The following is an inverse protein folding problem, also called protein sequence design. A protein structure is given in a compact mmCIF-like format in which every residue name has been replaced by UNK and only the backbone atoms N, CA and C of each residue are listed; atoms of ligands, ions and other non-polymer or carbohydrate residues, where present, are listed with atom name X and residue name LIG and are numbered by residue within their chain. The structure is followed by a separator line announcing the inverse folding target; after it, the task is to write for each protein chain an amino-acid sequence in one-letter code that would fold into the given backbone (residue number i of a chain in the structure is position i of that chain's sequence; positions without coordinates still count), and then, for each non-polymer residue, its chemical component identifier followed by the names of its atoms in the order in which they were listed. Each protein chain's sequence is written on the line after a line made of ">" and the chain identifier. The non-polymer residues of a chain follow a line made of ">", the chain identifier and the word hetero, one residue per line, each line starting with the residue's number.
data_IF_814653782909
#
_entry.id   IF_814653782909
#
_cell.length_a   1.000
_cell.length_b   1.000
_cell.length_c   1.000
_cell.angle_alpha   90.00
_cell.angle_beta   90.00
_cell.angle_gamma   90.00
#
_symmetry.space_group_name_H-M   'P 1'
#
loop_
_entity.id
_entity.type
_entity.pdbx_description
1 polymer ?
#
# COMPACT_ATOMS: atom_id res chain seq x y z
N UNK A 1 2.71 3.95 -15.71
CA UNK A 1 2.61 3.12 -14.33
C UNK A 1 1.54 3.88 -13.78
N UNK A 2 1.10 2.99 -12.88
CA UNK A 2 -0.28 3.02 -11.85
C UNK A 2 0.31 3.69 -10.85
N UNK A 3 -0.18 4.74 -10.24
CA UNK A 3 -0.10 6.04 -9.34
C UNK A 3 -0.99 5.86 -8.24
N UNK A 4 -0.71 6.12 -7.04
CA UNK A 4 -2.01 5.86 -6.15
C UNK A 4 -1.81 7.15 -5.29
N UNK A 5 -2.57 7.89 -4.84
CA UNK A 5 -2.65 9.48 -3.97
C UNK A 5 -2.41 8.55 -2.76
N UNK A 6 -1.78 9.42 -1.58
CA UNK A 6 -1.70 9.22 -0.38
C UNK A 6 -3.52 8.86 0.32
N UNK A 7 -4.54 9.95 0.33
CA UNK A 7 -5.78 9.70 0.28
C UNK A 7 -5.84 8.09 -0.24
N UNK A 8 -5.99 7.71 -1.29
CA UNK A 8 -6.10 6.34 -2.00
C UNK A 8 -5.64 5.91 -1.00
N UNK A 9 -4.32 5.41 -1.16
CA UNK A 9 -3.26 4.31 -0.33
C UNK A 9 -3.99 4.17 1.44
N UNK A 10 -4.42 5.57 2.23
CA UNK A 10 -4.94 5.50 3.31
C UNK A 10 -6.41 5.14 3.24
N UNK A 11 -7.23 5.00 2.16
CA UNK A 11 -8.34 4.18 2.05
C UNK A 11 -8.26 2.83 1.38
N UNK A 12 -7.46 2.64 0.98
CA UNK A 12 -7.39 1.09 0.60
C UNK A 12 -6.39 -0.34 1.87
N UNK A 13 -6.07 1.01 2.63
CA UNK A 13 -5.33 -0.01 3.96
C UNK A 13 -6.17 0.35 4.73
N UNK A 14 -7.31 0.62 5.02
CA UNK A 14 -8.42 1.22 6.19
C UNK A 14 -8.00 1.85 7.24
N UNK A 15 -6.76 2.79 6.45
CA UNK A 15 -6.38 3.63 8.09
C UNK A 15 -7.29 4.86 8.42
N UNK A 16 -7.55 4.94 9.47
CA UNK A 16 -8.24 5.70 9.85
C UNK A 16 -7.64 7.25 10.10
N UNK A 17 -6.77 7.50 10.85
CA UNK A 17 -5.98 8.68 10.97
C UNK A 17 -4.62 8.75 10.17
N UNK A 18 -5.23 10.62 9.47
CA UNK A 18 -3.71 10.83 8.67
C UNK A 18 -2.71 10.98 9.20
N UNK A 19 -2.35 11.19 10.72
CA UNK A 19 -1.26 10.77 11.48
C UNK A 19 -0.83 9.93 11.64
N UNK A 20 -1.65 8.60 11.17
CA UNK A 20 -1.18 6.91 11.22
C UNK A 20 -0.30 6.76 9.79
N UNK A 21 -1.23 7.52 9.20
CA UNK A 21 -0.22 7.54 7.37
C UNK A 21 0.28 8.22 7.19
N UNK A 22 0.87 9.34 7.91
CA UNK A 22 2.01 10.23 7.77
C UNK A 22 3.45 9.20 8.43
N UNK A 23 2.58 9.19 9.77
CA UNK A 23 3.90 8.29 10.56
C UNK A 23 4.18 7.18 9.44
N UNK A 24 3.80 6.06 9.09
CA UNK A 24 3.78 5.56 8.27
C UNK A 24 4.75 5.81 6.91
N UNK A 25 4.38 6.73 6.54
CA UNK A 25 5.33 7.83 5.60
C UNK A 25 7.08 7.78 5.67
N UNK A 26 6.74 8.72 6.40
CA UNK A 26 7.63 9.44 7.41
C UNK A 26 9.05 7.91 7.95
N UNK A 27 7.72 7.02 8.36
CA UNK A 27 9.31 5.43 8.69
C UNK A 27 9.76 5.09 7.58
N UNK A 28 9.19 5.32 6.12
CA UNK A 28 9.91 4.84 5.00
C UNK A 28 10.37 5.75 4.21
N UNK A 29 10.57 7.32 4.71
CA UNK A 29 11.07 8.26 3.82
C UNK A 29 10.57 8.42 2.70
N UNK A 30 9.18 8.69 2.62
CA UNK A 30 8.23 8.60 1.62
C UNK A 30 7.41 9.65 2.10
N UNK A 31 7.42 10.49 3.18
CA UNK A 31 7.16 12.06 3.42
C UNK A 31 7.06 13.26 2.41
N UNK A 32 6.28 13.82 2.31
CA UNK A 32 5.83 14.67 1.26
C UNK A 32 5.81 14.24 0.14
N UNK A 33 5.43 13.04 -0.17
CA UNK A 33 5.19 12.64 -1.69
C UNK A 33 3.42 12.82 -1.90
N UNK A 34 3.14 13.10 -2.94
CA UNK A 34 1.62 13.03 -2.91
C UNK A 34 1.08 11.95 -3.95
N UNK A 35 1.96 11.09 -4.35
CA UNK A 35 1.54 9.97 -5.34
C UNK A 35 2.86 8.68 -4.33
N UNK A 36 1.79 7.35 -4.66
CA UNK A 36 3.52 6.39 -4.48
C UNK A 36 2.94 5.25 -5.89
N UNK A 37 3.78 4.57 -6.10
CA UNK A 37 3.45 3.25 -6.82
C UNK A 37 3.31 2.44 -6.07
N UNK A 38 3.05 1.03 -6.97
CA UNK A 38 2.57 -0.14 -6.29
C UNK A 38 3.82 -0.66 -4.96
N UNK A 39 5.10 -0.86 -5.69
CA UNK A 39 6.30 -0.66 -4.59
C UNK A 39 6.26 0.22 -3.50
N UNK A 40 6.15 1.11 -3.54
CA UNK A 40 6.33 2.15 -2.02
C UNK A 40 4.56 1.35 -1.42
N UNK A 41 3.74 1.30 -1.77
CA UNK A 41 2.41 0.99 -1.24
C UNK A 41 2.64 -0.54 -0.83
N UNK A 42 3.69 -1.03 -1.56
CA UNK A 42 3.26 -2.95 -0.61
C UNK A 42 4.43 -2.65 0.83
N UNK A 43 5.36 -1.76 0.28
CA UNK A 43 6.32 -1.18 1.77
C UNK A 43 5.53 -0.48 3.15
N UNK A 44 4.02 -0.37 2.77
CA UNK A 44 3.28 0.90 3.74
C UNK A 44 2.64 -0.04 3.87
N UNK A 45 1.96 -1.48 3.06
CA UNK A 45 1.26 -2.57 3.38
C UNK A 45 1.77 -3.91 4.37
N UNK A 46 3.34 -3.56 4.42
CA UNK A 46 4.02 -4.76 4.81
C UNK A 46 4.23 -3.64 6.26
N UNK A 47 4.49 -2.57 6.56
CA UNK A 47 4.98 -2.02 8.01
C UNK A 47 3.60 -2.04 8.48
N UNK A 48 2.28 -1.46 7.97
CA UNK A 48 0.94 -1.89 8.71
C UNK A 48 1.04 -3.13 9.17
N UNK A 49 1.19 -4.38 8.49
CA UNK A 49 0.86 -5.40 8.93
C UNK A 49 1.99 -5.68 9.71
N UNK A 50 2.86 -5.40 9.85
CA UNK A 50 4.17 -5.71 10.97
C UNK A 50 3.95 -5.08 12.26
N UNK A 51 3.30 -3.83 12.31
CA UNK A 51 2.98 -2.87 13.25
C UNK A 51 1.65 -3.55 14.10
N UNK A 52 0.75 -4.41 13.43
CA UNK A 52 -0.17 -5.37 13.43
C UNK A 52 0.29 -6.64 14.25
N UNK A 53 1.08 -7.26 14.06
CA UNK A 53 1.79 -8.65 14.47
C UNK A 53 2.70 -8.31 15.65
N UNK A 54 3.88 -7.27 15.36
CA UNK A 54 4.64 -7.01 16.82
C UNK A 54 4.16 -5.36 17.05
N UNK A 55 3.41 -6.01 18.31
CA UNK A 55 3.13 -4.38 19.09
C UNK A 55 4.11 -4.09 20.10
N UNK A 56 4.75 -2.80 20.38
CA UNK A 56 5.83 -2.30 20.99
C UNK A 56 6.27 -0.85 20.43
N UNK A 57 7.17 -0.54 21.42
CA UNK A 57 7.11 1.02 21.17
C UNK A 57 8.51 1.05 20.39
N UNK A 58 9.14 -0.15 20.70
CA UNK A 58 10.38 -0.05 19.45
C UNK A 58 9.94 -1.05 18.32
N UNK A 59 8.80 -1.51 18.17
CA UNK A 59 8.67 -2.37 16.50
C UNK A 59 8.86 -1.05 15.70
N UNK A 60 8.73 0.49 15.22
CA UNK A 60 8.73 0.73 13.85
C UNK A 60 10.60 0.61 13.70
N UNK A 61 11.65 0.76 14.94
CA UNK A 61 13.21 0.52 14.83
C UNK A 61 13.06 -0.62 14.27
N UNK A 62 12.50 -1.67 14.89
CA UNK A 62 13.32 -2.96 14.17
C UNK A 62 13.09 -3.70 13.06
N UNK A 63 11.25 -2.43 12.39
CA UNK A 63 11.40 -2.94 10.88
C UNK A 63 12.06 -1.68 9.89
N UNK A 64 12.57 -1.17 10.35
CA UNK A 64 13.80 -0.04 9.40
C UNK A 64 15.10 -0.73 9.66
N UNK A 65 15.56 -1.76 10.77
CA UNK A 65 16.90 -2.48 10.75
C UNK A 65 16.76 -3.84 10.39
N UNK A 66 15.57 -4.32 9.81
CA UNK A 66 15.26 -5.85 9.24
C UNK A 66 15.29 -5.62 7.70
N UNK A 67 16.58 -7.02 7.09
CA UNK A 67 16.56 -6.94 6.06
C UNK A 67 15.34 -7.61 5.19
N UNK A 68 15.33 -7.59 4.38
CA UNK A 68 13.90 -7.94 3.14
C UNK A 68 13.65 -9.72 3.42
N UNK A 69 14.45 -10.45 3.78
CA UNK A 69 14.91 -11.64 3.94
C UNK A 69 13.98 -12.03 5.71
N UNK A 70 14.53 -11.43 6.73
CA UNK A 70 13.79 -11.31 7.56
C UNK A 70 12.79 -10.92 8.02
N UNK A 71 12.37 -9.88 6.99
CA UNK A 71 10.52 -9.84 7.06
C UNK A 71 9.88 -10.53 6.28
N UNK A 72 10.42 -11.30 5.38
CA UNK A 72 9.26 -12.18 4.71
C UNK A 72 9.64 -13.40 5.71
N UNK A 73 10.72 -13.96 6.33
CA UNK A 73 10.45 -15.08 7.16
C UNK A 73 9.30 -14.84 8.00
N UNK A 74 9.80 -13.60 9.20
CA UNK A 74 8.39 -12.77 10.09
C UNK A 74 7.49 -13.15 9.27
N UNK A 75 7.15 -12.69 8.29
CA UNK A 75 6.06 -12.62 7.81
C UNK A 75 5.11 -14.21 7.54
N UNK A 76 6.02 -15.39 7.11
CA UNK A 76 6.51 -16.64 7.34
C UNK A 76 5.65 -17.12 8.04
N UNK A 77 6.48 -17.03 9.15
CA UNK A 77 6.24 -17.56 10.66
C UNK A 77 4.90 -17.12 11.08
N UNK A 78 3.97 -16.22 10.93
CA UNK A 78 2.58 -15.33 11.27
C UNK A 78 1.33 -15.92 10.74
N UNK A 79 2.25 -16.46 9.38
CA UNK A 79 0.98 -17.41 8.22
C UNK A 79 0.73 -15.56 6.77
N UNK A 80 1.36 -14.90 7.29
CA UNK A 80 0.74 -13.57 6.74
C UNK A 80 1.63 -13.49 5.04
N UNK A 81 0.06 -14.03 4.23
CA UNK A 81 0.32 -13.87 2.78
C UNK A 81 0.30 -12.02 1.93
N UNK A 82 1.89 -11.24 2.04
CA UNK A 82 1.68 -10.27 1.68
C UNK A 82 1.42 -10.32 0.14
N UNK A 83 1.84 -11.09 -1.07
CA UNK A 83 1.19 -10.76 -2.19
C UNK A 83 0.39 -10.94 -2.59
N UNK A 84 -0.87 -12.11 -1.68
CA UNK A 84 -1.63 -12.53 -1.66
C UNK A 84 -3.18 -11.16 -1.55
N UNK A 85 -2.49 -10.37 -0.05
CA UNK A 85 -3.40 -9.09 0.41
C UNK A 85 -2.93 -7.88 -0.84
N UNK A 86 -1.70 -7.57 -1.30
CA UNK A 86 -1.41 -7.18 -2.41
C UNK A 86 -2.27 -6.79 -3.55
N UNK A 87 -2.64 -8.05 -4.33
CA UNK A 87 -3.12 -8.79 -5.50
C UNK A 87 -4.80 -8.23 -5.35
N UNK A 88 -5.10 -8.24 -3.75
CA UNK A 88 -6.75 -8.32 -3.45
C UNK A 88 -6.87 -6.94 -3.51
N UNK A 89 -5.80 -6.07 -2.92
CA UNK A 89 -6.46 -4.82 -2.99
C UNK A 89 -5.82 -4.34 -4.54
N UNK A 90 -5.03 -4.85 -5.14
CA UNK A 90 -4.84 -4.05 -6.34
C UNK A 90 -6.30 -4.29 -7.50
N UNK A 91 -6.82 -5.15 -7.09
CA UNK A 91 -8.16 -5.50 -7.94
C UNK A 91 -8.99 -4.74 -7.27
N UNK A 92 -9.52 -4.31 -5.83
CA UNK A 92 -10.24 -3.35 -5.37
C UNK A 92 -10.05 -2.19 -6.14
N UNK A 93 -8.31 -1.36 -6.12
CA UNK A 93 -8.35 -0.45 -6.48
C UNK A 93 -8.68 -0.53 -8.32
N UNK A 94 -9.15 -1.09 -8.98
CA UNK A 94 -9.06 -1.16 -10.83
C UNK A 94 -10.43 -1.31 -10.64
N UNK A 95 -11.26 -1.65 -10.05
CA UNK A 95 -12.55 -1.99 -9.83
C UNK A 95 -12.93 -0.55 -9.24
N UNK A 96 -12.72 -0.25 -8.21
CA UNK A 96 -13.07 1.13 -7.83
C UNK A 96 -12.65 2.79 -8.52
N UNK A 97 -11.34 2.66 -9.78
CA UNK A 97 -11.06 3.45 -10.80
C UNK A 97 -12.14 3.33 -11.78
N UNK A 98 -12.96 4.35 -11.85
CA UNK A 98 -14.08 4.28 -12.93
C UNK A 98 -13.50 4.17 -14.15
N UNK A 99 -13.43 2.78 -15.33
CA UNK A 99 -12.56 2.91 -16.39
C UNK A 99 -13.70 3.91 -16.74
N UNK A 100 -12.95 5.04 -17.56
CA UNK A 100 -13.68 6.13 -18.18
C UNK A 100 -14.05 5.01 -19.79
N UNK A 101 -15.31 4.77 -19.79
CA UNK A 101 -16.28 4.01 -21.08
C UNK A 101 -15.12 4.78 -22.16
N UNK A 102 -13.95 4.72 -22.98
CA UNK A 102 -13.85 5.35 -23.82
C UNK A 102 -14.74 5.48 -25.23
N UNK A 103 -16.16 6.35 -24.81
CA UNK A 103 -17.35 6.86 -25.92
C UNK A 103 -16.37 6.32 -26.91
N UNK A 104 -15.99 5.71 -27.70
CA UNK A 104 -15.75 5.55 -29.56
C UNK A 104 -16.86 5.81 -29.93
N UNK A 105 -17.70 6.93 -29.68
CA UNK A 105 -18.57 7.70 -30.22
C UNK A 105 -18.17 8.31 -31.74
N UNK A 106 -18.40 7.37 -32.59
CA UNK A 106 -18.78 8.07 -33.73
C UNK A 106 -17.39 8.47 -34.97
N UNK A 107 -16.71 7.36 -35.35
CA UNK A 107 -16.54 7.58 -36.98
C UNK A 107 -17.39 6.62 -38.04
N UNK A 108 -18.73 7.13 -37.90
CA UNK A 108 -19.77 6.85 -38.79
C UNK A 108 -20.47 7.89 -39.52
N UNK A 109 -19.85 8.87 -40.41
CA UNK A 109 -20.43 9.74 -41.19
C UNK A 109 -18.84 9.64 -42.32
N UNK A 110 -19.10 9.86 -44.00
CA UNK A 110 -19.92 9.24 -44.50
C UNK A 110 -19.04 8.95 -46.14
#
# INVERSE_FOLDING_TARGET
>A
MEIITIKQCRNLLKIQSRDTINKYLKTLNLFGNKYLNWEQFRQVLELQIYLGLKHGRNSISCFRQMTRQELDQTFQIYGVQVDARLAAIQKIHRDSVPQKPVCVVSLLKE
#
